data_IF_830141240317
#
_entry.id   IF_830141240317
#
_cell.length_a   1.000
_cell.length_b   1.000
_cell.length_c   1.000
_cell.angle_alpha   90.00
_cell.angle_beta   90.00
_cell.angle_gamma   90.00
#
_symmetry.space_group_name_H-M   'P 1'
#
loop_
_entity.id
_entity.type
_entity.pdbx_description
1 polymer ?
#
# COMPACT_ATOMS: atom_id res chain seq x y z
N UNK A 1 -19.68 -14.62 -3.93
CA UNK A 1 -18.92 -13.73 -4.59
C UNK A 1 -17.44 -13.55 -4.76
N UNK A 2 -16.27 -13.92 -5.50
CA UNK A 2 -14.80 -13.52 -4.79
C UNK A 2 -14.71 -12.33 -4.65
N UNK A 3 -14.10 -11.41 -3.88
CA UNK A 3 -14.10 -10.54 -3.49
C UNK A 3 -12.81 -9.99 -3.58
N UNK A 4 -12.89 -8.93 -4.59
CA UNK A 4 -11.62 -8.22 -5.65
C UNK A 4 -10.23 -8.04 -4.65
N UNK A 5 -9.28 -7.95 -4.74
CA UNK A 5 -8.18 -7.99 -3.66
C UNK A 5 -7.35 -6.98 -4.32
N UNK A 6 -6.98 -5.40 -3.43
CA UNK A 6 -5.93 -4.58 -4.32
C UNK A 6 -4.86 -4.23 -3.20
N UNK A 7 -4.00 -3.78 -3.71
CA UNK A 7 -2.93 -3.19 -2.81
C UNK A 7 -3.28 -1.75 -2.72
N UNK A 8 -3.04 -1.39 -1.56
CA UNK A 8 -3.61 0.11 -0.76
C UNK A 8 -2.58 0.52 0.25
N UNK A 9 -1.96 2.16 -0.15
CA UNK A 9 -1.64 2.73 0.87
C UNK A 9 -1.94 3.95 0.31
N UNK A 10 -1.28 4.70 1.39
CA UNK A 10 -1.37 6.35 1.23
C UNK A 10 0.11 7.15 1.35
N UNK A 11 0.51 8.17 0.81
CA UNK A 11 1.51 8.97 1.31
C UNK A 11 0.94 10.63 1.92
N UNK A 12 1.81 10.93 2.80
CA UNK A 12 1.46 12.29 3.37
C UNK A 12 2.63 13.19 3.39
N UNK A 13 2.71 14.31 3.38
CA UNK A 13 3.63 15.57 3.49
C UNK A 13 4.18 15.36 4.86
N UNK A 14 5.41 14.69 5.76
CA UNK A 14 5.86 15.01 6.68
C UNK A 14 5.43 16.29 7.54
N UNK A 15 5.08 16.31 8.87
CA UNK A 15 4.59 17.95 9.36
C UNK A 15 6.46 17.48 10.36
N UNK A 16 6.75 19.06 10.88
CA UNK A 16 7.90 19.32 11.66
C UNK A 16 7.86 20.16 12.36
N UNK A 17 7.07 20.49 12.88
CA UNK A 17 6.37 21.58 14.27
C UNK A 17 5.75 20.83 14.71
N UNK A 18 5.64 20.61 16.14
CA UNK A 18 5.11 20.60 17.25
C UNK A 18 3.84 21.43 17.02
N UNK A 19 2.51 20.02 17.30
CA UNK A 19 1.51 20.76 17.04
C UNK A 19 0.75 21.20 15.44
N UNK A 20 1.95 20.96 14.19
CA UNK A 20 1.28 20.54 12.79
C UNK A 20 0.45 19.91 12.55
N UNK A 21 -0.48 20.24 12.06
CA UNK A 21 -1.85 19.48 11.16
C UNK A 21 -0.90 18.95 10.15
N UNK A 22 -1.32 17.37 9.78
CA UNK A 22 -0.67 16.91 8.32
C UNK A 22 -2.13 17.39 7.62
N UNK A 23 -2.17 17.84 6.17
CA UNK A 23 -2.82 18.17 5.76
C UNK A 23 -3.10 17.42 4.41
N UNK A 24 -2.23 16.25 4.31
CA UNK A 24 -2.52 14.49 4.13
C UNK A 24 -3.95 14.05 4.01
N UNK A 25 -4.24 12.95 3.54
CA UNK A 25 -3.12 12.12 2.10
C UNK A 25 -3.13 12.95 1.00
N UNK A 26 -1.87 12.94 0.21
CA UNK A 26 -1.16 13.79 -0.84
C UNK A 26 -1.62 12.55 -1.78
N UNK A 27 -1.08 11.55 -1.81
CA UNK A 27 -1.03 10.47 -3.13
C UNK A 27 -2.01 9.51 -2.13
N UNK A 28 -2.81 8.98 -2.90
CA UNK A 28 -3.15 7.44 -2.62
C UNK A 28 -3.26 6.59 -3.47
N UNK A 29 -2.49 5.08 -3.49
CA UNK A 29 -1.81 3.88 -4.09
C UNK A 29 -3.18 3.06 -4.36
N UNK A 30 -3.03 2.36 -5.05
CA UNK A 30 -3.69 1.42 -5.36
C UNK A 30 -3.15 0.33 -6.74
N UNK A 31 -2.77 -0.81 -6.21
CA UNK A 31 -2.49 -1.67 -6.99
C UNK A 31 -2.89 -3.14 -7.01
N UNK A 32 -2.92 -3.66 -8.72
CA UNK A 32 -3.66 -4.83 -9.00
C UNK A 32 -2.20 -5.57 -8.80
N UNK A 33 -2.32 -7.35 -9.32
CA UNK A 33 -0.96 -8.23 -9.24
C UNK A 33 -0.20 -7.78 -10.83
N UNK A 34 -0.37 -6.26 -11.69
CA UNK A 34 -0.07 -6.09 -12.75
C UNK A 34 -0.01 -5.13 -12.77
N UNK A 35 -0.24 -3.90 -12.26
CA UNK A 35 -0.20 -2.62 -11.77
C UNK A 35 -0.65 -1.82 -10.90
N UNK A 36 0.25 -0.74 -10.64
CA UNK A 36 -0.30 0.54 -9.76
C UNK A 36 -0.85 1.50 -10.52
N UNK A 37 -1.68 2.13 -9.62
CA UNK A 37 -2.39 3.16 -10.06
C UNK A 37 -2.10 4.24 -8.65
N UNK A 38 -1.89 5.18 -9.23
CA UNK A 38 -1.34 6.46 -8.51
C UNK A 38 -2.33 8.19 -8.51
N UNK A 39 -3.01 8.34 -7.25
CA UNK A 39 -3.78 8.99 -7.37
C UNK A 39 -3.37 10.68 -6.66
N UNK A 40 -2.65 11.46 -7.08
CA UNK A 40 -2.44 13.04 -6.60
C UNK A 40 -3.79 13.11 -6.48
N UNK A 41 -3.76 13.93 -4.99
CA UNK A 41 -4.91 14.27 -4.68
C UNK A 41 -5.32 15.71 -4.82
N UNK A 42 -4.00 16.30 -5.13
CA UNK A 42 -4.54 17.56 -6.01
C UNK A 42 -4.81 17.79 -7.85
N UNK A 43 -5.19 16.37 -7.78
CA UNK A 43 -6.13 16.37 -9.07
C UNK A 43 -7.55 15.60 -9.04
N UNK A 44 -8.65 16.79 -9.16
CA UNK A 44 -9.76 16.79 -8.81
C UNK A 44 -10.17 14.91 -9.59
N UNK A 45 -9.70 15.08 -10.93
CA UNK A 45 -10.58 14.31 -11.84
C UNK A 45 -9.77 13.04 -11.44
N UNK A 46 -9.41 12.10 -10.59
CA UNK A 46 -9.35 11.03 -9.33
C UNK A 46 -10.10 11.07 -8.75
N UNK A 47 -10.95 11.75 -8.06
CA UNK A 47 -11.60 11.60 -7.18
C UNK A 47 -12.89 10.72 -6.95
N UNK A 48 -13.48 11.23 -8.21
CA UNK A 48 -14.91 10.00 -7.89
C UNK A 48 -14.73 8.39 -7.97
N UNK A 49 -13.43 8.32 -9.01
CA UNK A 49 -13.79 6.61 -8.97
C UNK A 49 -12.26 6.37 -7.56
N UNK A 50 -11.52 6.84 -7.27
CA UNK A 50 -11.12 6.88 -6.13
C UNK A 50 -12.25 6.33 -4.96
N UNK A 51 -13.14 7.18 -4.92
CA UNK A 51 -14.61 7.26 -3.69
C UNK A 51 -15.15 6.07 -4.09
N UNK A 52 -15.31 5.34 -5.70
CA UNK A 52 -16.30 4.37 -5.53
C UNK A 52 -15.25 3.18 -5.50
N UNK A 53 -14.43 2.75 -5.32
CA UNK A 53 -13.15 1.99 -5.27
C UNK A 53 -12.74 2.03 -3.85
N UNK A 54 -12.94 2.92 -3.05
CA UNK A 54 -12.49 2.40 -1.88
C UNK A 54 -13.90 2.38 -1.14
N UNK A 55 -14.67 2.94 -0.76
CA UNK A 55 -16.32 2.98 -0.72
C UNK A 55 -16.98 1.45 -0.99
N UNK A 56 -16.19 0.69 -2.13
CA UNK A 56 -16.78 -0.55 -2.29
C UNK A 56 -16.43 -2.09 -1.62
N UNK A 57 -17.57 -2.26 -0.76
CA UNK A 57 -17.60 -3.71 0.19
C UNK A 57 -17.14 -4.53 -0.49
N UNK A 58 -17.22 -4.79 -1.95
CA UNK A 58 -16.94 -6.02 -2.49
C UNK A 58 -15.13 -5.75 -2.88
N UNK A 59 -15.08 -4.61 -3.21
CA UNK A 59 -13.12 -4.35 -3.21
C UNK A 59 -12.68 -4.49 -1.64
N UNK A 60 -11.67 -5.53 -1.04
CA UNK A 60 -10.92 -5.75 -0.46
C UNK A 60 -9.54 -4.80 -0.69
N UNK A 61 -9.36 -3.95 0.38
CA UNK A 61 -8.21 -3.02 0.07
C UNK A 61 -6.96 -3.75 1.42
N UNK A 62 -5.91 -4.10 0.25
CA UNK A 62 -4.69 -4.46 1.64
C UNK A 62 -3.94 -3.63 1.93
N UNK A 63 -3.31 -3.54 2.89
CA UNK A 63 -1.76 -2.42 3.55
C UNK A 63 -1.37 -2.70 4.53
N UNK A 64 -0.62 -1.81 4.37
CA UNK A 64 0.31 -1.81 6.24
C UNK A 64 0.17 -0.51 6.96
N UNK A 65 0.05 -0.93 8.08
CA UNK A 65 0.04 0.13 8.83
C UNK A 65 -1.11 1.60 8.69
N UNK A 66 -2.22 0.64 8.36
CA UNK A 66 -3.22 1.57 8.16
C UNK A 66 -4.13 2.57 9.28
N UNK A 67 -3.63 2.16 10.61
CA UNK A 67 -4.21 2.66 11.77
C UNK A 67 -5.16 4.24 11.48
N UNK A 68 -4.34 4.81 10.93
CA UNK A 68 -5.29 6.09 10.41
C UNK A 68 -5.44 6.80 9.07
N UNK A 69 -5.18 6.09 8.58
CA UNK A 69 -5.92 6.34 6.52
C UNK A 69 -6.99 6.03 6.48
N UNK A 70 -7.91 5.73 7.28
CA UNK A 70 -9.45 5.30 7.24
C UNK A 70 -9.91 7.06 8.04
N UNK A 71 -9.69 7.40 9.01
CA UNK A 71 -9.61 9.05 9.42
C UNK A 71 -9.63 9.63 8.71
N UNK A 72 -8.39 9.89 8.45
CA UNK A 72 -7.77 10.83 7.74
C UNK A 72 -8.79 10.98 5.66
N UNK A 73 -9.11 10.10 5.53
CA UNK A 73 -9.68 9.64 4.36
C UNK A 73 -10.89 10.53 4.51
N UNK A 74 -11.59 9.61 5.54
CA UNK A 74 -12.88 10.60 5.99
C UNK A 74 -13.12 11.88 6.35
N UNK A 75 -11.99 12.46 6.94
CA UNK A 75 -12.18 13.38 7.53
C UNK A 75 -11.47 14.92 6.64
N UNK A 76 -10.74 14.62 5.84
CA UNK A 76 -9.83 15.14 4.23
C UNK A 76 -11.07 15.33 3.12
N UNK A 77 -11.08 13.65 2.89
CA UNK A 77 -11.90 13.66 1.38
C UNK A 77 -13.10 12.91 1.39
N UNK A 78 -14.15 12.73 2.22
CA UNK A 78 -14.74 12.77 2.21
C UNK A 78 -15.55 11.03 2.20
N UNK A 79 -14.33 10.25 2.11
CA UNK A 79 -14.20 8.80 1.98
C UNK A 79 -14.52 8.14 2.83
N UNK A 80 -15.47 7.00 3.31
CA UNK A 80 -15.73 6.16 4.18
C UNK A 80 -15.31 4.53 3.44
N UNK A 81 -13.73 4.69 3.89
CA UNK A 81 -13.35 3.44 3.11
C UNK A 81 -14.11 1.80 4.13
N UNK A 82 -14.19 1.21 2.80
CA UNK A 82 -14.71 0.10 3.48
C UNK A 82 -14.05 -1.45 2.92
N UNK A 83 -13.77 -2.60 3.88
CA UNK A 83 -13.70 -3.41 3.58
C UNK A 83 -11.81 -3.45 3.90
N UNK A 84 -11.43 -2.99 4.40
CA UNK A 84 -9.74 -2.41 4.74
C UNK A 84 -9.11 -3.17 5.63
N UNK A 85 -7.87 -4.30 5.30
CA UNK A 85 -7.27 -5.06 5.73
C UNK A 85 -5.52 -4.49 6.16
N UNK A 86 -5.44 -4.70 7.40
CA UNK A 86 -3.96 -4.23 7.46
C UNK A 86 -2.91 -5.44 7.87
N UNK A 87 -2.54 -5.92 6.93
CA UNK A 87 -1.88 -6.91 6.89
C UNK A 87 -0.58 -6.76 8.28
N UNK A 88 -0.20 -6.08 8.74
CA UNK A 88 0.66 -5.82 9.87
C UNK A 88 -0.43 -6.24 11.20
N UNK A 89 -1.67 -6.24 11.08
CA UNK A 89 -2.33 -6.75 12.00
C UNK A 89 -2.75 -8.17 12.02
N UNK A 90 -2.72 -8.49 11.09
CA UNK A 90 -2.97 -9.71 10.24
C UNK A 90 -1.81 -10.78 10.97
N UNK A 91 -0.60 -10.59 10.51
CA UNK A 91 0.71 -11.08 10.55
C UNK A 91 1.22 -11.01 11.94
N UNK A 92 0.49 -10.35 13.08
CA UNK A 92 0.54 -10.41 14.47
C UNK A 92 0.83 -11.59 14.93
N UNK A 93 1.54 -12.36 15.57
CA UNK A 93 1.22 -13.68 16.46
C UNK A 93 0.63 -12.86 17.74
N UNK A 94 0.16 -13.97 18.38
CA UNK A 94 0.08 -13.99 19.76
C UNK A 94 0.58 -13.32 20.70
N UNK A 95 0.56 -12.31 21.52
CA UNK A 95 1.54 -11.92 22.54
C UNK A 95 2.09 -11.15 22.20
N UNK A 96 2.31 -10.60 20.85
CA UNK A 96 2.89 -9.42 20.28
C UNK A 96 2.16 -8.43 20.58
N UNK A 97 2.86 -7.12 20.72
CA UNK A 97 2.25 -6.14 21.05
C UNK A 97 2.40 -4.77 20.02
N UNK A 98 3.60 -4.94 18.95
CA UNK A 98 3.32 -4.31 17.29
C UNK A 98 2.95 -5.18 16.60
N UNK A 99 2.56 -4.52 15.68
CA UNK A 99 1.91 -4.59 14.18
C UNK A 99 3.67 -5.22 13.08
N UNK A 100 3.59 -6.15 12.05
CA UNK A 100 4.52 -6.56 11.55
C UNK A 100 4.80 -5.55 9.94
N UNK A 101 5.73 -4.70 10.22
CA UNK A 101 6.00 -3.88 9.28
C UNK A 101 6.46 -5.14 7.63
N UNK A 102 5.95 -4.28 6.77
CA UNK A 102 6.28 -4.89 5.33
C UNK A 102 7.79 -5.28 5.31
N UNK A 103 8.81 -4.81 5.23
CA UNK A 103 9.95 -5.54 5.15
C UNK A 103 9.96 -6.62 6.07
N UNK A 104 9.56 -7.07 7.45
CA UNK A 104 9.85 -8.42 7.89
C UNK A 104 8.87 -9.31 7.32
N UNK A 105 7.50 -8.48 6.39
CA UNK A 105 7.00 -9.84 5.98
C UNK A 105 7.42 -10.49 4.45
N UNK A 106 8.13 -9.70 3.85
CA UNK A 106 8.65 -9.63 2.46
C UNK A 106 9.48 -10.43 3.05
N UNK A 107 10.61 -10.50 4.34
CA UNK A 107 11.98 -11.57 4.30
C UNK A 107 11.39 -12.72 4.78
N UNK A 108 9.88 -12.89 5.64
CA UNK A 108 9.51 -14.42 5.66
C UNK A 108 8.75 -14.86 4.95
N UNK A 109 7.89 -13.95 4.00
CA UNK A 109 7.20 -14.87 2.82
C UNK A 109 8.13 -14.90 1.60
N UNK A 110 9.10 -14.44 1.03
CA UNK A 110 10.09 -14.11 0.08
C UNK A 110 11.42 -14.39 0.24
N UNK A 111 11.84 -14.55 1.29
CA UNK A 111 13.16 -14.69 1.53
C UNK A 111 14.03 -13.74 1.33
N UNK A 112 13.12 -12.32 0.42
CA UNK A 112 14.10 -11.10 0.48
C UNK A 112 13.74 -9.74 0.98
N UNK A 113 14.65 -8.57 0.64
CA UNK A 113 15.00 -7.68 1.28
C UNK A 113 14.16 -7.10 0.45
N UNK A 114 13.46 -6.05 1.28
CA UNK A 114 12.42 -4.88 0.93
C UNK A 114 12.87 -3.75 0.68
N UNK A 115 13.78 -3.05 -0.20
CA UNK A 115 14.24 -2.12 -0.56
C UNK A 115 13.22 -0.54 -0.10
N UNK A 116 12.87 0.09 1.10
CA UNK A 116 12.10 0.73 2.07
C UNK A 116 12.82 2.14 2.63
N UNK A 117 13.23 3.11 1.57
CA UNK A 117 14.08 4.33 1.86
C UNK A 117 13.77 5.34 2.61
N UNK A 118 13.33 5.17 3.73
CA UNK A 118 13.52 6.27 5.23
C UNK A 118 13.37 7.94 4.51
N UNK A 119 14.24 8.38 3.34
CA UNK A 119 14.68 9.46 2.93
C UNK A 119 13.17 9.75 1.83
N UNK A 120 12.78 8.93 1.13
CA UNK A 120 11.86 8.65 0.27
C UNK A 120 10.40 8.69 0.98
N UNK A 121 10.30 7.82 1.73
CA UNK A 121 8.99 8.08 2.23
C UNK A 121 8.67 8.85 3.01
N UNK A 122 9.82 10.02 4.08
CA UNK A 122 9.41 11.50 4.49
C UNK A 122 9.96 12.45 3.42
N UNK A 123 9.51 12.25 2.47
CA UNK A 123 9.94 13.29 1.76
C UNK A 123 8.62 14.08 1.11
N UNK A 124 8.47 15.24 0.55
CA UNK A 124 7.35 15.99 0.15
C UNK A 124 6.48 15.44 -0.56
N UNK A 125 5.96 14.65 -0.37
CA UNK A 125 4.68 14.40 -1.29
C UNK A 125 3.79 15.34 -1.73
N UNK A 126 3.36 16.68 -1.26
CA UNK A 126 2.62 17.56 -1.62
C UNK A 126 3.15 18.28 -3.10
N UNK A 127 4.00 17.85 -3.62
CA UNK A 127 4.58 18.11 -4.59
C UNK A 127 3.71 17.72 -5.31
N UNK A 128 3.42 18.90 -6.65
CA UNK A 128 2.78 18.73 -7.95
C UNK A 128 3.43 17.45 -8.83
N UNK A 129 4.84 17.34 -8.78
CA UNK A 129 5.59 16.45 -9.71
C UNK A 129 5.94 16.00 -8.81
N UNK A 130 6.05 14.57 -8.92
CA UNK A 130 6.65 13.37 -7.70
C UNK A 130 7.94 12.83 -8.60
N UNK A 131 9.05 12.78 -8.40
CA UNK A 131 10.18 12.12 -8.64
C UNK A 131 10.06 10.55 -9.16
N UNK A 132 10.76 10.20 -9.89
CA UNK A 132 10.29 8.89 -10.57
C UNK A 132 11.21 7.65 -9.63
N UNK A 133 11.74 8.65 -8.21
CA UNK A 133 11.30 7.19 -7.00
C UNK A 133 10.67 7.27 -6.13
N UNK A 134 9.69 8.46 -5.88
CA UNK A 134 9.15 8.72 -5.00
C UNK A 134 7.47 7.52 -6.10
N UNK A 135 7.50 7.95 -7.39
CA UNK A 135 6.81 7.24 -8.16
C UNK A 135 6.85 5.67 -7.57
N UNK A 136 7.99 5.40 -8.08
CA UNK A 136 8.55 3.87 -7.61
C UNK A 136 7.92 3.05 -6.44
N UNK A 137 8.25 4.35 -5.23
CA UNK A 137 8.54 3.91 -3.66
C UNK A 137 6.62 3.34 -3.52
N UNK A 138 5.91 4.68 -3.97
CA UNK A 138 4.63 4.64 -3.88
C UNK A 138 3.62 3.43 -4.41
N UNK A 139 4.64 2.97 -5.51
CA UNK A 139 3.87 1.81 -6.37
C UNK A 139 4.20 0.61 -5.58
N UNK A 140 5.46 0.07 -5.12
CA UNK A 140 6.42 -0.71 -4.27
C UNK A 140 5.34 -1.14 -3.00
N UNK A 141 5.09 0.31 -2.50
CA UNK A 141 4.17 0.12 -0.81
C UNK A 141 2.49 -0.65 -1.23
N UNK A 142 2.16 -0.07 -2.00
CA UNK A 142 0.69 -0.41 -2.36
C UNK A 142 0.79 -2.26 -3.19
N UNK A 143 1.84 -2.49 -3.63
CA UNK A 143 2.21 -3.63 -4.30
C UNK A 143 2.33 -4.75 -3.60
N UNK A 144 3.57 -4.42 -2.41
CA UNK A 144 3.93 -5.23 -1.75
C UNK A 144 2.59 -5.96 -1.25
N UNK A 145 1.74 -5.32 -0.62
CA UNK A 145 0.87 -5.24 0.29
C UNK A 145 0.14 -6.25 0.02
N UNK A 146 -0.56 -6.16 -1.80
CA UNK A 146 -1.34 -7.51 -2.43
C UNK A 146 -0.22 -8.64 -2.30
N UNK A 147 0.81 -8.55 -2.86
CA UNK A 147 1.63 -9.40 -2.78
C UNK A 147 2.01 -10.67 -1.48
N UNK A 148 2.01 -9.88 -0.32
CA UNK A 148 2.42 -10.33 0.76
C UNK A 148 0.53 -11.20 1.55
N UNK A 149 0.08 -10.69 1.06
CA UNK A 149 -1.53 -11.19 0.92
C UNK A 149 -1.92 -12.09 0.64
N UNK A 150 -1.54 -12.64 -0.91
CA UNK A 150 -1.18 -13.80 -1.70
C UNK A 150 -0.83 -15.07 -1.29
N UNK A 151 0.48 -14.66 -0.68
CA UNK A 151 1.74 -15.11 -0.65
C UNK A 151 1.04 -16.29 1.18
N UNK A 152 0.45 -15.38 2.18
CA UNK A 152 -0.16 -15.59 3.38
C UNK A 152 -1.62 -16.59 2.72
N UNK A 153 -2.08 -15.88 1.69
CA UNK A 153 -3.61 -17.07 1.52
C UNK A 153 -2.96 -18.11 1.19
N UNK A 154 -2.23 -18.06 0.90
CA UNK A 154 -1.90 -19.45 -0.16
C UNK A 154 -1.38 -20.49 0.90
N UNK A 155 -0.49 -20.40 2.26
CA UNK A 155 0.20 -20.73 3.08
C UNK A 155 -1.21 -21.43 4.36
N UNK A 156 -2.34 -20.28 4.16
CA UNK A 156 -3.38 -20.95 4.85
C UNK A 156 -4.32 -21.99 4.05
N UNK A 157 -4.70 -21.56 3.04
CA UNK A 157 -4.95 -22.81 2.02
C UNK A 157 -4.20 -24.25 2.00
N UNK A 158 -3.00 -23.90 1.89
CA UNK A 158 -2.44 -25.42 2.03
C UNK A 158 -1.33 -25.39 3.11
N UNK A 159 -1.70 -25.63 3.89
CA UNK A 159 -0.65 -25.66 5.31
C UNK A 159 0.74 -26.45 5.09
N UNK A 160 0.35 -27.66 4.04
CA UNK A 160 1.42 -28.82 4.07
C UNK A 160 2.11 -28.20 2.86
N UNK A 161 2.08 -27.28 2.36
CA UNK A 161 3.00 -26.62 1.11
C UNK A 161 4.33 -25.85 1.37
N UNK A 162 4.27 -25.30 3.22
CA UNK A 162 4.84 -24.52 3.80
C UNK A 162 5.40 -23.01 3.09
N UNK A 163 6.13 -22.21 3.18
CA UNK A 163 6.69 -20.98 3.12
C UNK A 163 7.36 -21.45 1.44
N UNK A 164 6.61 -20.15 0.33
CA UNK A 164 7.29 -20.53 -0.66
C UNK A 164 8.65 -20.14 -1.01
N UNK A 165 9.74 -21.36 -1.16
CA UNK A 165 11.27 -21.81 -1.29
C UNK A 165 11.55 -20.08 -1.94
N UNK A 166 12.71 -18.93 -1.56
CA UNK A 166 13.14 -18.15 -2.75
C UNK A 166 13.20 -18.80 -3.73
N UNK A 167 12.73 -18.41 -5.25
CA UNK A 167 13.20 -18.65 -6.57
C UNK A 167 14.53 -17.74 -6.57
N UNK A 168 15.37 -17.99 -7.35
CA UNK A 168 16.13 -17.28 -8.25
C UNK A 168 15.87 -16.45 -8.89
N UNK A 169 15.10 -16.43 -9.76
CA UNK A 169 13.99 -15.12 -10.36
C UNK A 169 13.36 -14.55 -9.67
N UNK A 170 13.29 -14.47 -8.59
CA UNK A 170 12.83 -13.57 -7.93
C UNK A 170 13.25 -12.15 -7.53
N UNK A 171 14.64 -11.65 -8.03
CA UNK A 171 15.24 -10.81 -7.79
C UNK A 171 14.95 -9.70 -9.28
N UNK A 172 13.98 -10.36 -10.11
CA UNK A 172 14.09 -9.38 -11.06
C UNK A 172 12.87 -8.43 -11.51
N UNK A 173 11.65 -9.37 -10.31
CA UNK A 173 10.16 -8.81 -10.21
C UNK A 173 10.02 -8.02 -9.36
N UNK A 174 10.52 -6.96 -8.60
CA UNK A 174 10.12 -5.57 -7.68
C UNK A 174 10.31 -5.03 -8.88
N UNK A 175 10.25 -4.73 -10.08
CA UNK A 175 10.10 -3.51 -10.94
C UNK A 175 8.41 -3.26 -10.90
N UNK A 176 8.02 -2.59 -10.39
CA UNK A 176 6.67 -2.50 -10.62
C UNK A 176 6.33 -1.48 -11.81
N UNK A 177 5.83 -1.80 -13.02
CA UNK A 177 5.47 -1.13 -13.97
C UNK A 177 4.55 -0.22 -13.63
N UNK A 178 5.19 1.07 -13.09
CA UNK A 178 4.40 2.60 -12.68
C UNK A 178 3.90 3.03 -13.99
N UNK A 179 3.23 2.62 -14.61
CA UNK A 179 2.02 3.47 -15.53
C UNK A 179 1.61 4.66 -15.18
N UNK A 180 2.64 5.99 -15.01
CA UNK A 180 2.13 7.31 -14.68
C UNK A 180 1.27 7.50 -15.55
N UNK A 181 -0.01 8.13 -15.54
CA UNK A 181 -1.12 8.94 -16.33
C UNK A 181 -0.12 9.97 -16.56
N UNK A 182 0.40 10.10 -17.41
CA UNK A 182 0.86 11.60 -18.13
C UNK A 182 0.00 11.72 -19.21
N UNK A 183 -0.47 12.32 -18.96
CA UNK A 183 -1.99 12.42 -19.68
C UNK A 183 -1.13 14.29 -20.26
N UNK A 184 -0.81 13.95 -21.55
CA UNK A 184 -0.62 15.27 -22.94
C UNK A 184 -2.34 16.49 -22.40
#
# INVERSE_FOLDING_TARGET
MATDVIGFDTESKPTFLKGEVSTGPHLVQLATEIQAYLFPISLAFGHAVLKTILESPQVMKIGFGLGNDRSVLRSRLGIEVQNLLDMGEVLRGPGHKGTVGAKVAVAHFFGQKFQKSKRIGTSNWANLHLTAQQLLYAANDAQVALRVYRAWRQVQENPAMGLPTPSEDANLAFQASACAATNN
#
